data_IF_072561794372
#
_entry.id   IF_072561794372
#
_cell.length_a   1.000
_cell.length_b   1.000
_cell.length_c   1.000
_cell.angle_alpha   90.00
_cell.angle_beta   90.00
_cell.angle_gamma   90.00
#
_symmetry.space_group_name_H-M   'P 1'
#
loop_
_entity.id
_entity.type
_entity.pdbx_description
1 polymer ?
#
# COMPACT_ATOMS: atom_id res chain seq x y z
N UNK A 1 4.24 -39.53 -2.85
CA UNK A 1 3.98 -38.96 -4.08
C UNK A 1 4.74 -38.11 -4.43
N UNK A 2 5.26 -37.98 -5.60
CA UNK A 2 6.40 -37.78 -6.28
C UNK A 2 5.89 -36.48 -6.17
N UNK A 3 6.59 -34.92 -6.39
CA UNK A 3 6.67 -33.88 -6.59
C UNK A 3 6.96 -33.46 -7.93
N UNK A 4 5.49 -33.18 -8.73
CA UNK A 4 5.66 -33.00 -10.64
C UNK A 4 6.22 -31.99 -11.02
N UNK A 5 7.38 -32.38 -11.43
CA UNK A 5 8.29 -30.94 -11.86
C UNK A 5 7.43 -30.19 -12.78
N UNK A 6 7.22 -28.78 -12.54
CA UNK A 6 6.66 -27.16 -12.90
C UNK A 6 6.99 -27.55 -13.97
N UNK A 7 5.71 -27.00 -15.07
CA UNK A 7 6.07 -26.75 -16.15
C UNK A 7 7.26 -25.86 -16.55
N UNK A 8 8.12 -25.68 -17.34
CA UNK A 8 9.32 -24.62 -17.10
C UNK A 8 8.66 -22.64 -17.35
N UNK A 9 7.46 -23.10 -18.40
CA UNK A 9 6.43 -21.79 -18.60
C UNK A 9 6.18 -21.46 -17.70
N UNK A 10 5.56 -21.93 -16.71
CA UNK A 10 4.70 -21.26 -15.60
C UNK A 10 5.30 -20.65 -14.74
N UNK A 11 6.85 -21.57 -14.53
CA UNK A 11 7.64 -21.30 -13.34
C UNK A 11 8.39 -20.04 -13.64
N UNK A 12 8.33 -19.59 -14.79
CA UNK A 12 9.10 -18.51 -15.23
C UNK A 12 7.98 -17.43 -15.40
N UNK A 13 6.97 -17.97 -16.13
CA UNK A 13 5.78 -16.30 -15.65
C UNK A 13 5.84 -16.00 -14.45
N UNK A 14 5.43 -16.85 -13.14
CA UNK A 14 5.14 -16.28 -11.79
C UNK A 14 6.18 -16.32 -11.16
N UNK A 15 7.73 -16.32 -11.68
CA UNK A 15 9.07 -15.86 -11.55
C UNK A 15 9.02 -14.05 -11.77
N UNK A 16 8.88 -13.99 -12.99
CA UNK A 16 8.33 -12.65 -13.73
C UNK A 16 7.48 -12.01 -13.39
N UNK A 17 6.21 -12.47 -12.73
CA UNK A 17 5.47 -11.75 -11.96
C UNK A 17 6.08 -10.99 -10.78
N UNK A 18 6.65 -11.90 -10.20
CA UNK A 18 7.53 -11.98 -8.98
C UNK A 18 8.53 -10.45 -8.71
N UNK A 19 9.03 -10.66 -9.95
CA UNK A 19 10.50 -9.58 -10.64
C UNK A 19 9.36 -8.53 -10.37
N UNK A 20 8.39 -8.33 -11.42
CA UNK A 20 7.96 -6.89 -11.31
C UNK A 20 7.52 -6.34 -10.55
N UNK A 21 6.93 -7.13 -9.17
CA UNK A 21 6.88 -6.90 -8.05
C UNK A 21 7.53 -6.39 -7.09
N UNK A 22 9.07 -7.14 -7.06
CA UNK A 22 10.18 -6.14 -6.34
C UNK A 22 10.32 -5.07 -7.14
N UNK A 23 10.46 -5.06 -8.52
CA UNK A 23 10.29 -3.47 -8.87
C UNK A 23 9.72 -2.92 -8.87
N UNK A 24 8.36 -2.95 -8.78
CA UNK A 24 7.17 -1.85 -8.01
C UNK A 24 7.82 -1.43 -6.59
N UNK A 25 7.88 -2.61 -5.78
CA UNK A 25 8.66 -2.11 -4.15
C UNK A 25 9.35 -1.40 -4.25
N UNK A 26 10.19 -1.52 -4.97
CA UNK A 26 11.29 -0.59 -5.03
C UNK A 26 11.24 0.81 -5.36
N UNK A 27 10.33 1.09 -6.53
CA UNK A 27 9.95 2.58 -7.07
C UNK A 27 8.83 2.80 -6.01
N UNK A 28 8.37 1.98 -5.59
CA UNK A 28 7.32 2.47 -4.48
C UNK A 28 8.11 3.13 -3.09
N UNK A 29 9.28 2.01 -2.73
CA UNK A 29 10.25 2.77 -1.66
C UNK A 29 10.62 3.80 -1.84
N UNK A 30 11.25 3.99 -2.76
CA UNK A 30 11.95 5.54 -3.25
C UNK A 30 10.68 6.78 -3.36
N UNK A 31 9.58 6.26 -4.05
CA UNK A 31 8.44 7.33 -4.26
C UNK A 31 8.55 8.21 -2.10
N UNK A 32 8.20 6.89 -1.14
CA UNK A 32 8.20 6.86 -0.02
C UNK A 32 9.48 7.96 0.59
N UNK A 33 9.77 7.45 0.22
CA UNK A 33 11.49 8.03 1.02
C UNK A 33 11.54 9.60 0.11
N UNK A 34 11.16 10.26 -0.81
CA UNK A 34 11.37 11.54 -2.13
C UNK A 34 10.16 12.03 -1.14
N UNK A 35 8.76 11.11 -0.83
CA UNK A 35 7.98 12.30 -0.10
C UNK A 35 8.14 12.26 1.15
N UNK A 36 8.73 11.31 1.76
CA UNK A 36 8.65 11.85 2.77
C UNK A 36 10.21 13.11 3.49
N UNK A 37 10.77 12.96 2.71
CA UNK A 37 11.85 14.77 2.58
C UNK A 37 11.19 15.63 2.17
N UNK A 38 9.96 15.29 1.16
CA UNK A 38 9.19 16.66 0.86
C UNK A 38 8.36 16.99 1.66
N UNK A 39 8.02 16.38 2.66
CA UNK A 39 7.43 16.56 3.58
C UNK A 39 8.20 17.40 4.96
N UNK A 40 9.21 16.68 4.96
CA UNK A 40 9.86 17.14 6.30
C UNK A 40 10.16 18.83 5.78
N UNK A 41 10.46 18.81 4.33
CA UNK A 41 11.34 20.10 3.94
C UNK A 41 9.69 20.99 4.09
N UNK A 42 8.71 20.78 3.85
CA UNK A 42 7.50 20.91 3.95
C UNK A 42 6.89 21.75 5.79
N UNK A 43 7.11 20.75 6.01
CA UNK A 43 7.11 21.08 8.24
C UNK A 43 8.24 22.57 8.61
N UNK A 44 9.58 22.08 7.78
CA UNK A 44 10.06 23.47 8.17
C UNK A 44 9.90 24.95 7.39
N UNK A 45 9.21 24.62 5.96
CA UNK A 45 8.82 26.19 5.55
C UNK A 45 7.80 26.30 6.65
N UNK A 46 6.71 25.14 6.86
CA UNK A 46 5.56 25.84 7.68
C UNK A 46 5.87 26.39 9.16
N UNK A 47 6.88 25.81 9.41
CA UNK A 47 7.59 26.00 11.33
C UNK A 47 8.13 27.56 11.58
N UNK A 48 8.62 28.01 10.15
CA UNK A 48 9.40 29.14 10.22
C UNK A 48 8.47 30.27 10.61
N UNK A 49 7.09 30.92 10.23
CA UNK A 49 6.41 31.70 10.55
C UNK A 49 6.06 31.56 11.86
N UNK A 50 5.54 29.99 12.27
CA UNK A 50 5.29 29.95 13.38
C UNK A 50 6.32 30.40 14.84
N UNK A 51 7.77 30.13 14.37
CA UNK A 51 8.40 30.65 15.05
C UNK A 51 8.59 32.06 15.18
N UNK A 52 8.46 32.87 14.76
CA UNK A 52 8.31 34.42 14.63
C UNK A 52 6.89 35.12 15.49
N UNK A 53 6.09 34.12 15.91
CA UNK A 53 5.04 33.94 15.98
C UNK A 53 4.72 33.54 17.48
N UNK A 54 5.49 34.14 18.41
CA UNK A 54 5.67 34.20 20.07
C UNK A 54 4.33 33.66 20.61
N UNK A 55 3.00 33.84 20.17
CA UNK A 55 1.81 33.34 21.03
C UNK A 55 1.62 32.49 20.61
N UNK A 56 2.51 31.22 19.07
CA UNK A 56 1.87 29.79 19.74
C UNK A 56 2.84 28.69 19.90
N UNK A 57 3.17 28.50 20.86
CA UNK A 57 4.47 27.49 20.96
C UNK A 57 4.22 26.46 20.87
N UNK A 58 2.80 26.44 21.80
CA UNK A 58 2.47 25.16 21.85
C UNK A 58 2.10 24.44 20.33
N UNK A 59 1.21 24.97 19.40
CA UNK A 59 1.47 24.91 18.25
C UNK A 59 2.03 24.50 17.45
N UNK A 60 3.29 25.58 17.84
CA UNK A 60 5.00 24.90 16.61
C UNK A 60 5.35 23.76 17.48
N UNK A 61 5.29 23.44 18.53
CA UNK A 61 6.16 22.14 19.08
C UNK A 61 5.47 21.02 18.44
N UNK A 62 4.15 21.02 18.66
CA UNK A 62 3.58 19.73 18.00
C UNK A 62 3.42 19.51 16.20
N UNK A 63 3.52 20.43 15.57
CA UNK A 63 3.76 20.34 14.21
C UNK A 63 5.04 20.14 13.53
N UNK A 64 6.32 20.50 14.23
CA UNK A 64 7.52 20.03 14.57
C UNK A 64 7.58 18.62 14.62
N UNK A 65 6.85 18.14 16.21
CA UNK A 65 6.70 16.51 16.47
C UNK A 65 6.20 16.04 15.55
N UNK A 66 4.64 16.42 14.80
CA UNK A 66 4.21 15.58 13.92
C UNK A 66 5.03 15.52 12.47
N UNK A 67 5.58 16.57 12.15
CA UNK A 67 6.88 16.96 10.83
C UNK A 67 7.89 16.06 11.10
N UNK A 68 8.07 15.52 12.40
CA UNK A 68 9.52 14.48 12.76
C UNK A 68 8.79 13.22 12.51
N UNK A 69 7.82 12.70 13.20
CA UNK A 69 7.14 11.63 13.17
C UNK A 69 6.87 10.85 11.84
N UNK A 70 5.98 11.83 11.09
CA UNK A 70 5.15 11.48 9.46
C UNK A 70 6.58 11.45 8.39
N UNK A 71 7.72 12.36 8.47
CA UNK A 71 8.52 12.10 7.86
C UNK A 71 9.75 10.79 8.02
N UNK A 72 9.92 10.75 9.42
CA UNK A 72 10.45 9.69 9.36
C UNK A 72 9.57 8.35 9.44
N UNK A 73 8.68 8.01 9.81
CA UNK A 73 7.20 7.05 8.80
C UNK A 73 7.85 6.63 7.56
N UNK A 74 7.58 8.09 6.36
CA UNK A 74 7.48 7.35 5.31
C UNK A 74 8.97 7.20 4.91
N UNK A 75 10.16 7.83 5.34
CA UNK A 75 11.44 7.27 5.08
C UNK A 75 11.72 6.04 5.55
N UNK A 76 11.19 5.48 6.54
CA UNK A 76 11.38 3.97 7.30
C UNK A 76 10.86 3.22 6.29
N UNK A 77 9.80 3.07 6.12
CA UNK A 77 8.78 2.80 5.09
C UNK A 77 9.38 2.37 3.72
N UNK A 78 10.15 4.03 3.48
CA UNK A 78 10.45 3.05 2.09
C UNK A 78 11.80 2.55 1.95
N UNK A 79 12.65 2.85 3.16
CA UNK A 79 13.97 1.58 3.09
C UNK A 79 13.45 0.49 3.21
N UNK A 80 12.55 0.01 4.22
CA UNK A 80 11.51 -1.16 4.45
C UNK A 80 11.49 -1.75 2.58
N UNK A 81 10.49 -1.60 2.08
CA UNK A 81 9.99 -1.55 0.55
C UNK A 81 11.47 -1.50 0.49
N UNK A 82 12.12 -0.77 -0.27
CA UNK A 82 13.51 -0.98 -1.04
C UNK A 82 14.10 -2.05 -0.58
N UNK A 83 14.64 -1.99 0.96
CA UNK A 83 15.51 -3.35 1.22
C UNK A 83 14.35 -5.01 0.77
N UNK A 84 13.10 -5.02 0.83
CA UNK A 84 12.18 -6.21 0.17
C UNK A 84 12.30 -6.03 -1.18
N UNK A 85 12.41 -5.24 -2.06
CA UNK A 85 12.60 -5.08 -3.06
C UNK A 85 13.87 -5.50 -4.03
N UNK A 86 15.10 -5.14 -3.14
CA UNK A 86 15.95 -6.01 -3.41
C UNK A 86 16.24 -7.45 -3.08
N UNK A 87 15.85 -7.71 -2.44
CA UNK A 87 16.06 -9.19 -1.90
C UNK A 87 15.71 -10.02 -3.43
N UNK A 88 17.01 -11.14 -3.76
CA UNK A 88 16.59 -11.94 -4.68
C UNK A 88 15.70 -13.02 -4.85
N UNK A 89 15.11 -13.38 -5.95
CA UNK A 89 13.71 -14.50 -6.38
C UNK A 89 14.50 -15.58 -5.84
N UNK A 90 13.85 -16.18 -4.97
CA UNK A 90 14.10 -17.76 -4.67
C UNK A 90 12.97 -18.19 -4.98
N UNK A 91 13.54 -19.65 -5.19
CA UNK A 91 12.24 -20.86 -5.78
C UNK A 91 11.43 -21.22 -4.91
N UNK A 92 11.76 -21.11 -3.31
CA UNK A 92 11.04 -21.12 -2.08
C UNK A 92 10.07 -20.02 -2.44
N UNK A 93 10.95 -18.83 -2.60
CA UNK A 93 9.73 -17.52 -2.73
C UNK A 93 8.21 -17.73 -3.71
N UNK A 94 8.80 -18.32 -5.16
CA UNK A 94 7.48 -18.38 -6.18
C UNK A 94 6.67 -19.48 -5.73
N UNK A 95 6.64 -21.00 -5.30
CA UNK A 95 6.24 -21.87 -4.52
C UNK A 95 5.32 -20.92 -3.28
N UNK A 96 6.02 -20.48 -2.33
CA UNK A 96 4.88 -19.66 -1.98
C UNK A 96 3.84 -18.78 -1.94
N UNK A 97 4.31 -18.01 -2.91
CA UNK A 97 3.23 -17.06 -3.92
C UNK A 97 2.06 -17.45 -4.62
N UNK A 98 2.53 -18.90 -5.47
CA UNK A 98 1.79 -19.74 -5.96
C UNK A 98 0.50 -20.40 -4.69
N UNK A 99 1.18 -20.80 -3.54
CA UNK A 99 0.22 -21.53 -2.77
C UNK A 99 -0.78 -20.30 -2.19
N UNK A 100 0.01 -19.14 -2.19
CA UNK A 100 -1.07 -17.96 -1.55
C UNK A 100 -1.59 -17.49 -2.39
N UNK A 101 -1.95 -17.14 -3.70
CA UNK A 101 -2.38 -16.42 -4.63
C UNK A 101 -3.47 -17.69 -4.97
N UNK A 102 -3.03 -19.11 -5.00
CA UNK A 102 -4.23 -20.09 -5.06
C UNK A 102 -5.48 -20.11 -4.03
N UNK A 103 -5.00 -19.93 -2.77
CA UNK A 103 -5.36 -20.03 -1.45
C UNK A 103 -6.57 -18.76 -1.42
N UNK A 104 -6.40 -16.86 -1.77
CA UNK A 104 -6.77 -16.22 -2.49
C UNK A 104 -7.31 -16.55 -2.96
N UNK A 105 -7.65 -16.91 -4.38
CA UNK A 105 -8.41 -17.11 -5.56
C UNK A 105 -9.55 -17.94 -4.86
N UNK A 106 -9.18 -18.78 -4.18
CA UNK A 106 -10.69 -20.43 -3.32
C UNK A 106 -10.99 -19.10 -2.67
N UNK A 107 -10.69 -18.62 -1.68
CA UNK A 107 -11.53 -17.64 -0.81
C UNK A 107 -12.22 -16.48 -1.54
N UNK A 108 -11.59 -15.64 -2.60
CA UNK A 108 -12.36 -15.10 -3.37
C UNK A 108 -13.39 -15.72 -4.07
N UNK A 109 -13.56 -16.99 -4.61
CA UNK A 109 -14.51 -17.96 -5.18
C UNK A 109 -15.55 -18.04 -4.11
N UNK A 110 -15.64 -18.36 -2.80
CA UNK A 110 -16.43 -18.26 -1.75
C UNK A 110 -16.93 -17.20 -1.07
N UNK A 111 -16.47 -15.83 -1.68
CA UNK A 111 -16.73 -14.96 -1.44
C UNK A 111 -16.59 -14.12 -0.59
N UNK A 112 -15.33 -14.77 0.12
CA UNK A 112 -14.40 -14.16 1.40
C UNK A 112 -13.40 -12.86 0.92
N UNK A 113 -14.00 -11.30 0.60
CA UNK A 113 -13.45 -10.27 0.46
C UNK A 113 -12.11 -10.13 1.26
N UNK A 114 -11.33 -9.49 0.10
CA UNK A 114 -9.80 -8.95 0.60
C UNK A 114 -10.27 -7.63 1.77
N UNK A 115 -9.48 -7.78 2.72
CA UNK A 115 -10.09 -6.79 3.96
C UNK A 115 -9.97 -5.17 3.61
N UNK A 116 -9.64 -5.11 2.37
CA UNK A 116 -9.67 -3.34 2.14
C UNK A 116 -11.27 -3.31 1.30
N UNK A 117 -11.36 -4.59 0.77
CA UNK A 117 -12.72 -4.45 -0.15
C UNK A 117 -14.15 -4.85 0.71
N UNK A 118 -13.33 -5.28 2.00
CA UNK A 118 -15.05 -5.79 3.20
C UNK A 118 -15.50 -4.38 3.01
N UNK A 119 -17.18 -4.26 3.57
CA UNK A 119 -17.22 -3.14 3.95
C UNK A 119 -16.93 -2.71 5.19
N UNK A 120 -16.80 -3.24 6.18
CA UNK A 120 -16.21 -2.99 7.15
C UNK A 120 -14.54 -2.24 7.00
N UNK A 121 -13.52 -2.59 5.86
CA UNK A 121 -12.32 -1.86 5.71
C UNK A 121 -12.50 -1.12 4.95
N UNK A 122 -12.98 -0.70 3.89
CA UNK A 122 -13.44 0.21 3.37
C UNK A 122 -14.37 1.74 4.35
N UNK A 123 -15.11 1.71 5.41
CA UNK A 123 -15.32 2.17 6.37
C UNK A 123 -14.02 2.82 7.14
N UNK A 124 -13.19 1.69 7.21
CA UNK A 124 -12.38 2.21 8.55
C UNK A 124 -11.14 2.90 7.54
N UNK A 125 -10.92 2.60 6.04
CA UNK A 125 -9.89 3.24 5.14
C UNK A 125 -10.78 5.06 5.04
N UNK A 126 -12.35 4.79 4.92
CA UNK A 126 -12.68 6.48 4.52
C UNK A 126 -12.47 7.14 5.97
N UNK A 127 -12.82 6.89 6.90
CA UNK A 127 -12.84 7.10 8.50
C UNK A 127 -11.38 8.00 8.59
N UNK A 128 -10.01 6.72 8.54
CA UNK A 128 -8.72 7.12 8.57
C UNK A 128 -8.43 8.53 7.70
N UNK A 129 -9.12 8.15 6.41
CA UNK A 129 -8.52 9.40 5.48
C UNK A 129 -9.21 10.61 5.82
N UNK A 130 -10.36 10.54 6.18
CA UNK A 130 -11.09 12.08 6.16
C UNK A 130 -10.45 12.41 7.55
N UNK A 131 -10.28 11.88 8.71
CA UNK A 131 -9.78 12.21 10.14
C UNK A 131 -8.18 13.03 9.79
N UNK A 132 -7.47 12.29 9.13
CA UNK A 132 -6.44 13.04 8.43
C UNK A 132 -6.52 14.38 7.83
N UNK A 133 -7.19 14.54 6.86
CA UNK A 133 -7.80 15.39 5.75
C UNK A 133 -8.07 16.41 6.57
N UNK A 134 -9.07 16.34 7.69
CA UNK A 134 -10.06 17.47 8.36
C UNK A 134 -8.75 17.68 9.65
N UNK A 135 -7.62 17.01 9.91
CA UNK A 135 -7.08 17.35 11.15
C UNK A 135 -5.87 18.61 10.41
N UNK A 136 -5.43 17.69 9.07
CA UNK A 136 -4.55 18.83 8.20
C UNK A 136 -4.96 20.35 8.11
N UNK A 137 -6.40 19.72 7.45
CA UNK A 137 -7.03 21.18 6.97
C UNK A 137 -7.20 22.33 8.17
N UNK A 138 -7.69 21.52 9.19
CA UNK A 138 -7.46 22.72 10.48
C UNK A 138 -6.37 23.37 11.18
N UNK A 139 -5.54 22.71 10.79
CA UNK A 139 -3.92 23.07 11.17
C UNK A 139 -3.10 24.09 10.78
N UNK A 140 -3.68 23.90 9.16
CA UNK A 140 -3.65 24.74 8.12
C UNK A 140 -4.38 26.04 8.04
N UNK A 141 -5.61 25.95 8.69
CA UNK A 141 -6.19 27.01 8.98
C UNK A 141 -6.11 28.07 9.95
N UNK A 142 -5.38 27.43 11.23
CA UNK A 142 -4.93 28.20 11.77
C UNK A 142 -3.59 28.79 11.53
N UNK A 143 -2.74 28.14 11.19
CA UNK A 143 -1.40 28.55 10.63
C UNK A 143 -1.78 30.17 9.91
N UNK A 144 -2.70 29.70 8.89
CA UNK A 144 -3.00 31.03 8.03
C UNK A 144 -4.03 31.89 8.67
N UNK A 145 -4.72 31.69 9.65
CA UNK A 145 -5.86 32.63 10.25
C UNK A 145 -4.49 33.58 11.08
N UNK A 146 -3.13 33.50 11.03
CA UNK A 146 -2.24 34.37 12.01
C UNK A 146 -2.00 35.25 10.85
N UNK A 147 -2.22 35.38 9.88
CA UNK A 147 -1.55 35.97 8.48
C UNK A 147 -2.88 37.06 7.85
N UNK A 148 -3.51 37.90 7.47
CA UNK A 148 -4.60 38.69 7.39
C UNK A 148 -4.60 38.78 6.13
N UNK A 149 -3.29 39.01 5.25
CA UNK A 149 -3.79 39.17 4.05
C UNK A 149 -3.89 37.61 3.04
N UNK A 150 -3.30 36.70 3.88
CA UNK A 150 -3.99 35.47 2.74
C UNK A 150 -5.09 34.78 2.74
N UNK A 151 -6.45 35.99 2.92
CA UNK A 151 -7.72 35.17 2.83
C UNK A 151 -8.04 34.18 1.70
N UNK A 152 -7.43 34.50 0.29
CA UNK A 152 -7.36 33.71 -0.64
C UNK A 152 -6.89 32.23 -0.47
N UNK A 153 -5.64 32.28 0.12
CA UNK A 153 -4.97 31.04 0.22
C UNK A 153 -6.13 30.52 1.41
N UNK A 154 -7.15 30.72 2.15
CA UNK A 154 -7.42 29.77 3.20
C UNK A 154 -8.75 29.64 2.57
N UNK A 155 -9.78 30.76 1.64
CA UNK A 155 -10.64 29.84 0.68
C UNK A 155 -9.98 28.76 -0.58
N UNK A 156 -9.06 28.73 -0.88
CA UNK A 156 -8.60 27.66 -1.21
C UNK A 156 -8.39 26.68 -0.73
N UNK A 157 -8.02 26.59 0.74
CA UNK A 157 -7.44 25.44 1.15
C UNK A 157 -9.01 24.94 1.32
N UNK A 158 -10.34 25.38 1.91
CA UNK A 158 -11.05 24.52 2.33
C UNK A 158 -12.10 23.61 1.08
N UNK A 159 -11.39 24.43 -0.85
CA UNK A 159 -11.67 24.18 -1.94
C UNK A 159 -10.77 22.81 -1.90
N UNK A 160 -9.70 22.78 -1.62
CA UNK A 160 -9.01 21.47 -1.57
C UNK A 160 -9.16 20.46 -0.41
N UNK A 161 -9.46 21.07 0.19
CA UNK A 161 -10.26 19.91 1.45
C UNK A 161 -10.96 19.57 0.82
N UNK A 162 -12.31 20.07 0.36
CA UNK A 162 -13.40 19.25 0.17
C UNK A 162 -13.25 18.10 -1.62
N UNK A 163 -12.11 19.00 -2.71
CA UNK A 163 -12.12 17.93 -3.87
C UNK A 163 -11.27 16.67 -2.94
N UNK A 164 -10.69 16.68 -2.08
CA UNK A 164 -9.70 15.98 -1.56
C UNK A 164 -10.73 14.40 -1.15
N UNK A 165 -11.67 14.91 0.28
CA UNK A 165 -12.49 14.45 0.53
C UNK A 165 -13.40 13.77 -0.48
N UNK A 166 -13.81 14.60 -1.41
CA UNK A 166 -14.95 13.87 -2.19
C UNK A 166 -14.11 12.75 -3.40
N UNK A 167 -13.12 12.87 -3.49
CA UNK A 167 -11.88 11.85 -4.28
C UNK A 167 -12.08 10.54 -3.37
N UNK A 168 -11.33 10.79 -1.57
CA UNK A 168 -11.56 9.63 -0.92
C UNK A 168 -13.16 8.97 -1.07
N UNK A 169 -14.00 9.85 -0.92
CA UNK A 169 -15.84 9.23 -0.93
C UNK A 169 -15.06 8.36 -2.23
N UNK A 170 -15.07 8.92 -3.06
CA UNK A 170 -15.44 8.08 -4.81
C UNK A 170 -14.79 6.69 -4.92
N UNK A 171 -13.11 6.85 -4.27
CA UNK A 171 -12.73 5.82 -4.27
C UNK A 171 -13.14 4.72 -3.90
N UNK A 172 -13.21 5.15 -2.29
CA UNK A 172 -13.70 4.13 -1.16
C UNK A 172 -15.31 3.48 -1.52
N UNK A 173 -16.45 4.52 -1.85
CA UNK A 173 -17.79 3.88 -1.67
C UNK A 173 -17.85 3.80 -3.37
N UNK A 174 -17.44 4.07 -4.68
CA UNK A 174 -17.76 3.93 -5.78
C UNK A 174 -17.01 2.54 -6.83
N UNK A 175 -15.21 3.12 -6.74
CA UNK A 175 -14.56 2.65 -6.93
C UNK A 175 -14.47 0.94 -6.42
N UNK A 176 -13.69 1.05 -5.41
CA UNK A 176 -13.77 0.03 -4.85
C UNK A 176 -15.08 -1.31 -4.26
N UNK A 177 -16.00 -0.84 -4.25
CA UNK A 177 -17.46 -0.90 -3.95
C UNK A 177 -18.01 -1.78 -5.33
N UNK A 178 -17.62 -1.58 -6.68
CA UNK A 178 -17.56 -1.63 -7.84
C UNK A 178 -16.77 -3.02 -7.78
N UNK A 179 -15.58 -2.93 -7.80
CA UNK A 179 -14.46 -3.73 -7.48
C UNK A 179 -14.91 -5.17 -7.24
N UNK A 180 -15.19 -4.80 -5.36
CA UNK A 180 -15.52 -5.92 -4.86
C UNK A 180 -16.70 -6.46 -5.49
N UNK A 181 -17.46 -6.30 -6.23
CA UNK A 181 -18.70 -6.80 -7.08
C UNK A 181 -18.53 -7.84 -7.76
N UNK A 182 -17.53 -7.46 -8.99
CA UNK A 182 -16.93 -7.91 -9.91
C UNK A 182 -15.98 -9.16 -9.32
N UNK A 183 -14.94 -9.00 -8.40
CA UNK A 183 -14.16 -9.91 -7.70
C UNK A 183 -14.37 -11.32 -7.72
N UNK A 184 -15.83 -11.60 -6.84
CA UNK A 184 -15.56 -13.05 -7.42
C UNK A 184 -15.92 -13.99 -8.36
N UNK A 185 -16.77 -13.15 -9.34
CA UNK A 185 -17.20 -13.31 -10.56
C UNK A 185 -15.76 -13.44 -11.41
N UNK A 186 -14.88 -12.47 -11.79
CA UNK A 186 -13.39 -13.25 -11.94
C UNK A 186 -12.03 -13.83 -11.51
N UNK A 187 -12.87 -13.94 -10.60
CA UNK A 187 -12.21 -14.75 -9.56
C UNK A 187 -12.76 -16.29 -10.11
N UNK A 188 -13.54 -16.80 -9.98
CA UNK A 188 -14.49 -17.77 -10.35
C UNK A 188 -13.88 -18.30 -11.92
N UNK A 189 -14.10 -17.30 -12.84
CA UNK A 189 -13.63 -17.38 -14.36
C UNK A 189 -12.02 -17.74 -14.27
N UNK A 190 -11.15 -16.88 -13.44
CA UNK A 190 -9.97 -17.95 -13.97
C UNK A 190 -9.55 -18.94 -12.59
N UNK A 191 -10.45 -19.10 -11.81
CA UNK A 191 -10.15 -20.53 -10.95
C UNK A 191 -10.88 -21.51 -12.07
N UNK A 192 -11.52 -21.36 -12.83
CA UNK A 192 -12.36 -22.09 -13.92
C UNK A 192 -11.43 -22.90 -14.75
N UNK A 193 -10.33 -21.28 -15.50
CA UNK A 193 -9.53 -21.81 -16.32
C UNK A 193 -8.20 -22.68 -15.83
N UNK A 194 -8.38 -22.52 -14.51
CA UNK A 194 -6.87 -23.01 -13.75
C UNK A 194 -7.33 -24.76 -13.73
N UNK A 195 -8.40 -25.12 -13.15
CA UNK A 195 -9.17 -26.05 -13.19
C UNK A 195 -9.05 -27.21 -14.12
N UNK A 196 -9.71 -26.00 -15.18
CA UNK A 196 -9.70 -26.75 -16.60
C UNK A 196 -8.42 -27.08 -17.58
N UNK A 197 -7.30 -26.39 -16.87
CA UNK A 197 -5.95 -26.66 -17.19
C UNK A 197 -5.50 -27.57 -16.61
N UNK A 198 -5.89 -28.38 -15.37
CA UNK A 198 -5.34 -29.08 -14.57
C UNK A 198 -4.53 -28.55 -13.39
N UNK A 199 -4.24 -27.20 -13.53
CA UNK A 199 -3.28 -27.01 -12.55
C UNK A 199 -3.52 -27.09 -11.10
N UNK A 200 -5.03 -26.79 -10.56
CA UNK A 200 -5.58 -26.67 -9.41
C UNK A 200 -5.85 -28.20 -9.02
N UNK A 201 -5.95 -29.50 -9.64
CA UNK A 201 -6.25 -30.87 -9.34
C UNK A 201 -5.37 -31.73 -8.70
N UNK A 202 -3.56 -31.12 -8.91
CA UNK A 202 -2.67 -31.83 -8.14
C UNK A 202 -2.41 -31.41 -6.89
N UNK A 203 -2.86 -32.06 -6.16
CA UNK A 203 -2.24 -31.63 -4.58
C UNK A 203 -0.56 -31.60 -4.02
N UNK A 204 -0.10 -30.53 -4.56
CA UNK A 204 1.26 -30.02 -3.93
C UNK A 204 0.97 -29.83 -2.30
N UNK A 205 0.74 -30.85 -1.66
CA UNK A 205 1.44 -30.33 -0.41
C UNK A 205 2.49 -30.61 -0.29
N UNK A 206 3.62 -29.49 -0.02
CA UNK A 206 5.01 -29.83 0.24
C UNK A 206 4.62 -30.43 1.48
N UNK A 207 5.26 -31.94 1.60
CA UNK A 207 5.68 -32.49 2.74
C UNK A 207 7.32 -32.08 3.03
N UNK A 208 7.72 -31.77 3.84
CA UNK A 208 8.94 -31.09 4.53
C UNK A 208 9.96 -31.58 3.48
N UNK A 209 10.52 -30.63 3.03
CA UNK A 209 12.13 -31.12 2.51
C UNK A 209 12.93 -30.37 3.77
N UNK A 210 12.91 -31.41 4.28
CA UNK A 210 14.44 -31.33 5.53
C UNK A 210 15.46 -30.92 4.50
N UNK A 211 16.34 -30.13 5.10
CA UNK A 211 17.28 -29.48 4.27
C UNK A 211 18.74 -30.26 4.17
N UNK A 212 18.87 -31.00 3.23
CA UNK A 212 19.92 -32.24 2.80
C UNK A 212 19.70 -32.45 1.40
N UNK A 213 20.59 -31.88 0.35
CA UNK A 213 21.33 -32.46 -0.27
C UNK A 213 22.20 -31.35 -0.84
N UNK A 214 23.71 -31.29 -0.77
CA UNK A 214 24.39 -30.63 -1.65
C UNK A 214 24.62 -30.04 -2.98
N UNK A 215 24.28 -29.09 -3.60
CA UNK A 215 24.37 -29.08 -5.09
C UNK A 215 25.64 -27.69 -5.36
N UNK A 216 26.78 -27.64 -4.66
CA UNK A 216 27.86 -27.43 -5.31
C UNK A 216 28.41 -27.78 -6.27
N UNK A 217 28.23 -27.45 -7.88
CA UNK A 217 29.08 -27.80 -8.97
C UNK A 217 27.85 -27.07 -10.18
N UNK A 218 28.43 -26.55 -10.87
CA UNK A 218 29.35 -25.94 -11.66
C UNK A 218 29.31 -24.67 -11.95
#
# INVERSE_FOLDING_TARGET
MTPRKISHSEYELHHHRLLLRRQTERRDGIILIVTGIVYFLLTLICSLPLFFLHTLEFAFTIVCIAGIAIATYFVLSGIFSLRSGRRPVTSKDVYQWRHKARLALFRQARGELPPGYTLKGRMRTLVIGSSITIIGSLVMWFILSGIPELLLARTYLVVAALLVELLLILDTLYLRAREARNLPAQSAQDLSLLLATGELTTGEIPEEQLPGEDDTRV
#
